data_IF_000309982654
#
_entry.id   IF_000309982654
#
_cell.length_a   1.000
_cell.length_b   1.000
_cell.length_c   1.000
_cell.angle_alpha   90.00
_cell.angle_beta   90.00
_cell.angle_gamma   90.00
#
_symmetry.space_group_name_H-M   'P 1'
#
loop_
_entity.id
_entity.type
_entity.pdbx_description
1 polymer ?
#
# COMPACT_ATOMS: atom_id res chain seq x y z
N UNK A 1 -13.79 -13.34 3.08
CA UNK A 1 -12.53 -13.65 1.74
C UNK A 1 -11.35 -12.79 2.37
N UNK A 2 -10.61 -12.85 1.22
CA UNK A 2 -9.59 -12.00 1.07
C UNK A 2 -9.42 -11.21 0.08
N UNK A 3 -8.86 -9.78 -0.02
CA UNK A 3 -8.27 -9.31 -0.98
C UNK A 3 -6.38 -9.49 -1.04
N UNK A 4 -6.10 -9.76 -2.42
CA UNK A 4 -4.75 -9.60 -2.72
C UNK A 4 -4.62 -8.01 -2.73
N UNK A 5 -3.14 -7.24 -2.59
CA UNK A 5 -2.42 -6.48 -2.86
C UNK A 5 -0.91 -6.99 -2.79
N UNK A 6 -0.01 -5.84 -3.52
CA UNK A 6 1.23 -5.59 -3.46
C UNK A 6 1.69 -4.57 -2.77
N UNK A 7 3.04 -4.56 -2.20
CA UNK A 7 3.21 -3.25 -1.15
C UNK A 7 4.71 -3.16 -2.30
N UNK A 8 5.21 -2.42 -2.37
CA UNK A 8 7.12 -2.32 -2.93
C UNK A 8 7.42 -1.64 -1.98
N UNK A 9 8.72 -1.95 -1.34
CA UNK A 9 9.75 -1.44 -0.60
C UNK A 9 11.34 -1.77 -0.73
N UNK A 10 11.65 -0.54 0.16
CA UNK A 10 13.37 -1.03 0.18
C UNK A 10 13.82 -1.83 1.12
N UNK A 11 14.81 -3.04 0.73
CA UNK A 11 15.44 -4.26 1.45
C UNK A 11 15.57 -3.72 3.33
N UNK A 12 15.97 -2.44 3.56
CA UNK A 12 16.30 -1.95 4.78
C UNK A 12 14.75 -1.70 5.74
N UNK A 13 14.25 -1.89 5.33
CA UNK A 13 12.48 -1.93 6.10
C UNK A 13 11.81 -3.11 6.00
N UNK A 14 12.28 -3.90 5.12
CA UNK A 14 11.73 -5.18 5.20
C UNK A 14 11.81 -5.69 6.84
N UNK A 15 12.39 -5.67 7.57
CA UNK A 15 12.74 -5.85 9.46
C UNK A 15 11.56 -5.15 10.29
N UNK A 16 11.84 -4.03 9.72
CA UNK A 16 10.84 -3.09 10.37
C UNK A 16 9.05 -3.42 9.79
N UNK A 17 9.12 -3.78 8.65
CA UNK A 17 7.67 -3.80 8.47
C UNK A 17 6.91 -5.34 9.06
N UNK A 18 7.79 -6.10 9.13
CA UNK A 18 7.60 -7.71 9.29
C UNK A 18 7.27 -7.81 10.84
N UNK A 19 7.98 -6.33 11.37
CA UNK A 19 7.60 -6.19 12.89
C UNK A 19 6.26 -5.59 13.62
N UNK A 20 5.82 -4.65 12.44
CA UNK A 20 5.58 -3.20 12.69
C UNK A 20 4.28 -3.19 12.23
N UNK A 21 4.08 -3.57 10.62
CA UNK A 21 3.28 -3.82 9.47
C UNK A 21 3.87 -2.79 8.74
N UNK A 22 2.84 -2.24 7.79
CA UNK A 22 2.70 -1.21 7.18
C UNK A 22 2.11 0.19 7.29
N UNK A 23 2.56 0.97 7.88
CA UNK A 23 2.05 2.15 8.82
C UNK A 23 1.99 3.70 8.21
N UNK A 24 2.92 4.09 6.87
CA UNK A 24 3.07 5.29 6.91
C UNK A 24 3.08 5.13 5.28
N UNK A 25 3.14 6.18 4.38
CA UNK A 25 3.36 6.56 2.82
C UNK A 25 2.69 7.76 2.78
N UNK A 26 3.16 8.82 1.95
CA UNK A 26 2.62 9.91 1.90
C UNK A 26 1.61 9.83 0.87
N UNK A 27 0.43 10.59 1.47
CA UNK A 27 -1.05 10.36 0.65
C UNK A 27 -0.96 12.49 0.08
N UNK A 28 -0.35 12.44 -1.14
CA UNK A 28 -0.62 14.07 -1.19
C UNK A 28 -2.07 14.32 -1.80
N UNK A 29 -2.87 15.23 -0.96
CA UNK A 29 -4.24 15.79 -1.46
C UNK A 29 -4.11 16.90 -1.74
N UNK A 30 -2.89 17.83 -1.82
CA UNK A 30 -2.65 18.59 -2.18
C UNK A 30 -1.54 19.13 -2.48
N UNK A 31 -0.80 20.27 -3.49
CA UNK A 31 0.60 20.50 -3.89
C UNK A 31 1.48 21.06 -2.11
N UNK A 32 0.67 21.01 -1.02
CA UNK A 32 1.23 21.62 0.21
C UNK A 32 0.38 20.79 1.10
N UNK A 33 -0.51 19.81 0.59
CA UNK A 33 -1.22 19.12 2.01
C UNK A 33 -1.43 17.62 1.58
N UNK A 34 -1.89 16.29 2.77
CA UNK A 34 -1.65 14.95 2.77
C UNK A 34 -1.55 14.61 3.98
N UNK A 35 -1.57 13.28 3.95
CA UNK A 35 -1.38 12.86 4.99
C UNK A 35 -0.58 11.50 4.92
N UNK A 36 -0.34 10.45 6.22
CA UNK A 36 0.51 9.18 6.32
C UNK A 36 -0.72 8.05 6.08
N UNK A 37 -0.59 7.04 5.00
CA UNK A 37 -1.36 5.99 5.14
C UNK A 37 -0.67 4.94 4.09
N UNK A 38 -0.63 3.52 4.00
CA UNK A 38 -0.22 2.42 3.58
C UNK A 38 -0.66 2.98 1.90
N UNK A 39 0.38 2.58 0.95
CA UNK A 39 0.12 2.59 -0.48
C UNK A 39 -0.05 0.92 -1.07
N UNK A 40 -0.86 0.89 -1.64
CA UNK A 40 -0.89 -0.54 -1.93
C UNK A 40 -1.26 -0.77 -3.45
N UNK A 41 -1.09 -1.97 -4.27
CA UNK A 41 -1.44 -1.79 -5.93
C UNK A 41 -2.14 -3.66 -6.19
N UNK A 42 -2.66 -3.71 -7.13
CA UNK A 42 -3.26 -4.94 -7.66
C UNK A 42 -2.50 -5.29 -8.65
N UNK A 43 -1.56 -4.54 -9.20
CA UNK A 43 -0.86 -5.00 -10.13
C UNK A 43 0.79 -5.37 -9.75
N UNK A 44 1.33 -6.75 -9.66
CA UNK A 44 2.61 -7.16 -9.00
C UNK A 44 3.80 -6.73 -9.59
N UNK A 45 3.82 -5.64 -10.96
CA UNK A 45 4.30 -5.79 -11.47
C UNK A 45 4.85 -3.89 -11.08
N UNK A 46 6.08 -3.85 -10.36
CA UNK A 46 6.36 -2.64 -9.98
C UNK A 46 6.70 -0.90 -11.25
N UNK A 47 7.65 -2.72 -12.29
CA UNK A 47 7.65 -1.63 -13.51
C UNK A 47 6.31 -0.42 -13.91
N UNK A 48 4.80 -1.05 -13.86
CA UNK A 48 3.91 -0.19 -14.06
C UNK A 48 3.21 0.29 -12.76
N UNK A 49 3.86 0.93 -12.06
CA UNK A 49 3.52 1.81 -10.93
C UNK A 49 5.04 2.77 -10.73
N UNK A 50 4.56 4.02 -11.28
CA UNK A 50 5.67 4.87 -11.29
C UNK A 50 5.77 5.65 -10.23
N UNK A 51 5.05 5.32 -8.68
CA UNK A 51 5.06 6.20 -7.50
C UNK A 51 6.17 4.87 -6.84
N UNK A 52 6.22 3.93 -6.97
CA UNK A 52 7.84 3.45 -6.80
C UNK A 52 8.68 3.58 -7.65
N UNK A 53 9.08 4.23 -8.55
CA UNK A 53 10.64 4.35 -9.15
C UNK A 53 11.04 5.29 -8.69
N UNK A 54 10.45 5.77 -7.82
CA UNK A 54 11.52 6.52 -7.08
C UNK A 54 12.33 6.38 -6.42
N UNK A 55 14.14 6.00 -6.71
CA UNK A 55 14.97 5.68 -5.64
C UNK A 55 15.18 3.75 -5.83
N UNK A 56 14.81 3.15 -4.34
CA UNK A 56 15.26 1.82 -4.12
C UNK A 56 14.08 1.22 -3.99
N UNK A 57 12.98 1.59 -4.26
CA UNK A 57 11.74 1.49 -3.33
C UNK A 57 11.08 -0.02 -4.10
N UNK A 58 11.77 -0.38 -5.20
CA UNK A 58 11.98 -1.44 -6.15
C UNK A 58 12.86 -2.70 -5.75
N UNK A 59 12.95 -2.88 -4.53
CA UNK A 59 14.21 -4.30 -4.20
C UNK A 59 13.39 -5.22 -3.75
N UNK A 60 12.38 -4.68 -2.73
CA UNK A 60 11.16 -5.57 -2.61
C UNK A 60 9.63 -5.61 -2.79
N UNK A 61 8.80 -6.67 -2.92
CA UNK A 61 7.41 -6.89 -3.49
C UNK A 61 6.99 -7.72 -2.09
N UNK A 62 6.23 -6.78 -1.29
CA UNK A 62 4.66 -7.54 -0.30
C UNK A 62 3.98 -7.68 -0.64
N UNK A 63 3.67 -9.44 -0.95
CA UNK A 63 1.93 -9.75 -0.88
C UNK A 63 1.39 -9.68 0.00
N UNK A 64 0.00 -8.70 0.38
CA UNK A 64 -0.61 -7.94 1.32
C UNK A 64 -1.84 -8.89 0.75
N UNK A 65 -2.25 -9.81 1.93
CA UNK A 65 -3.64 -10.27 1.91
C UNK A 65 -4.47 -9.85 3.33
N UNK A 66 -5.42 -8.91 2.53
CA UNK A 66 -6.03 -8.03 3.95
C UNK A 66 -7.38 -9.17 4.08
N UNK A 67 -7.78 -9.62 5.09
CA UNK A 67 -8.99 -10.33 5.25
C UNK A 67 -9.96 -9.45 5.21
N UNK A 68 -11.46 -9.91 4.93
CA UNK A 68 -12.90 -9.76 4.90
C UNK A 68 -13.32 -9.27 6.25
N UNK A 69 -12.60 -10.09 7.39
CA UNK A 69 -13.18 -9.60 8.64
C UNK A 69 -11.91 -10.12 9.31
N UNK A 70 -11.53 -9.44 10.74
CA UNK A 70 -10.98 -9.10 11.30
C UNK A 70 -10.86 -9.13 12.89
N UNK A 71 -10.22 -9.49 13.62
CA UNK A 71 -10.38 -9.23 15.35
C UNK A 71 -9.54 -8.58 15.91
N UNK A 72 -9.94 -7.10 16.39
CA UNK A 72 -8.41 -6.71 17.04
C UNK A 72 -8.15 -7.34 18.16
N UNK A 73 -7.34 -6.59 19.33
CA UNK A 73 -6.78 -6.90 20.43
C UNK A 73 -7.70 -6.90 21.35
N UNK A 74 -8.63 -5.58 21.19
CA UNK A 74 -9.75 -6.11 21.76
C UNK A 74 -10.86 -6.63 21.79
N UNK A 75 -10.96 -7.78 20.94
CA UNK A 75 -12.02 -7.92 20.49
C UNK A 75 -13.05 -7.92 19.39
N UNK A 76 -12.91 -6.33 19.33
CA UNK A 76 -13.73 -6.00 18.24
C UNK A 76 -13.54 -6.75 16.97
N UNK A 77 -14.82 -7.38 16.15
CA UNK A 77 -14.77 -7.79 14.73
C UNK A 77 -15.18 -6.44 13.75
N UNK A 78 -14.27 -6.34 12.91
CA UNK A 78 -15.04 -5.53 11.90
C UNK A 78 -14.27 -5.90 10.51
N UNK A 79 -14.73 -5.56 9.41
CA UNK A 79 -13.95 -5.61 8.36
C UNK A 79 -12.79 -4.46 7.65
N UNK A 80 -11.75 -5.22 7.30
CA UNK A 80 -10.94 -4.19 6.99
C UNK A 80 -10.59 -3.84 5.45
N UNK A 81 -11.47 -4.09 4.65
CA UNK A 81 -11.57 -4.15 3.79
C UNK A 81 -12.51 -2.29 3.74
N UNK A 82 -13.28 -2.01 4.93
CA UNK A 82 -13.90 -0.67 4.75
C UNK A 82 -12.90 0.14 4.68
N UNK A 83 -11.93 -0.22 5.14
CA UNK A 83 -10.53 0.75 5.26
C UNK A 83 -9.73 1.23 3.87
N UNK A 84 -10.08 0.36 3.04
CA UNK A 84 -9.29 0.02 2.30
C UNK A 84 -10.25 1.07 0.79
N UNK A 85 -9.45 1.76 0.03
CA UNK A 85 -9.76 2.61 -0.83
C UNK A 85 -9.02 2.54 -2.21
N UNK A 86 -9.83 3.01 -3.18
CA UNK A 86 -9.40 3.13 -4.60
C UNK A 86 -8.73 4.38 -4.72
N UNK A 87 -6.98 5.05 -5.41
CA UNK A 87 -7.00 6.09 -4.92
C UNK A 87 -7.91 6.76 -5.95
N UNK A 88 -8.14 6.23 -6.75
CA UNK A 88 -9.57 7.75 -7.98
C UNK A 88 -10.68 7.58 -6.69
N UNK A 89 -11.28 6.96 -6.27
CA UNK A 89 -12.48 7.06 -5.59
C UNK A 89 -12.36 7.97 -4.35
N UNK A 90 -10.75 7.48 -3.67
CA UNK A 90 -11.00 8.53 -2.73
C UNK A 90 -10.38 10.00 -2.85
N UNK A 91 -9.53 10.25 -4.14
CA UNK A 91 -9.60 11.50 -4.68
C UNK A 91 -10.26 12.29 -4.88
N UNK A 92 -11.62 11.38 -4.86
CA UNK A 92 -12.58 12.29 -5.22
C UNK A 92 -13.53 12.55 -3.94
N UNK A 93 -13.55 12.07 -2.89
CA UNK A 93 -13.89 11.98 -1.66
C UNK A 93 -13.06 13.67 -0.82
N UNK A 94 -11.72 12.83 -0.99
CA UNK A 94 -10.52 14.42 -0.49
C UNK A 94 -10.82 15.49 -0.84
N UNK A 95 -11.59 15.82 -2.09
CA UNK A 95 -11.94 16.65 -3.12
C UNK A 95 -10.02 17.33 -3.87
N UNK A 96 -9.49 16.02 -4.00
CA UNK A 96 -8.11 16.20 -4.88
C UNK A 96 -8.50 17.30 -6.40
N UNK A 97 -7.72 17.95 -6.08
CA UNK A 97 -7.95 18.84 -7.79
C UNK A 97 -7.43 18.28 -8.41
N UNK A 98 -8.37 18.37 -9.75
CA UNK A 98 -8.04 17.39 -11.07
C UNK A 98 -6.72 17.17 -11.34
N UNK A 99 -6.14 18.68 -11.71
CA UNK A 99 -4.45 19.47 -12.10
C UNK A 99 -3.57 18.57 -11.54
N UNK A 100 -3.98 18.21 -9.82
CA UNK A 100 -2.99 17.63 -9.09
C UNK A 100 -2.93 16.50 -8.72
N UNK A 101 -4.58 15.87 -9.23
CA UNK A 101 -4.48 14.87 -9.14
C UNK A 101 -3.60 13.69 -10.65
N UNK A 102 -3.72 14.56 -11.72
CA UNK A 102 -3.51 14.14 -13.30
C UNK A 102 -2.01 14.52 -12.95
N UNK A 103 -1.08 15.49 -12.45
CA UNK A 103 -0.14 15.76 -12.06
C UNK A 103 0.56 14.75 -11.36
N UNK A 104 0.20 13.88 -10.11
CA UNK A 104 0.57 12.87 -9.78
C UNK A 104 0.37 11.74 -10.33
N UNK A 105 -0.62 11.14 -11.50
CA UNK A 105 -0.49 9.83 -11.84
C UNK A 105 0.46 10.09 -12.95
N UNK A 106 0.63 11.35 -13.92
CA UNK A 106 1.53 12.03 -14.38
C UNK A 106 3.33 11.26 -13.88
N UNK A 107 3.48 12.16 -13.04
CA UNK A 107 4.59 12.20 -11.94
C UNK A 107 5.25 10.29 -12.06
N UNK A 108 4.10 10.11 -11.72
CA UNK A 108 3.47 8.29 -11.14
C UNK A 108 3.97 7.53 -12.44
N UNK A 109 4.05 7.67 -13.86
CA UNK A 109 4.26 7.09 -15.00
C UNK A 109 2.53 6.51 -15.04
N UNK A 110 1.34 7.05 -14.75
CA UNK A 110 0.70 6.17 -14.71
C UNK A 110 0.24 5.23 -14.18
N UNK A 111 -1.12 4.64 -13.82
CA UNK A 111 -1.77 3.52 -13.64
C UNK A 111 -2.40 3.60 -12.14
N UNK A 112 -3.41 4.99 -11.92
CA UNK A 112 -3.50 5.18 -10.57
C UNK A 112 -4.51 4.53 -10.74
N UNK A 113 -5.76 3.35 -11.33
CA UNK A 113 -6.70 2.71 -11.41
C UNK A 113 -6.05 1.50 -10.88
N UNK A 114 -4.92 1.53 -10.55
CA UNK A 114 -4.37 0.07 -9.74
C UNK A 114 -4.05 0.41 -8.24
N UNK A 115 -3.77 1.47 -7.65
CA UNK A 115 -3.49 1.95 -6.67
C UNK A 115 -5.08 2.03 -5.70
N UNK A 116 -4.51 1.55 -4.16
CA UNK A 116 -4.99 1.62 -3.11
C UNK A 116 -4.69 2.35 -2.23
N UNK A 117 -4.94 2.82 -1.07
CA UNK A 117 -4.69 3.58 0.19
C UNK A 117 -5.96 3.10 1.30
N UNK A 118 -4.72 2.48 2.09
CA UNK A 118 -5.28 1.66 3.28
C UNK A 118 -5.30 2.52 4.34
N UNK A 119 -6.92 3.08 4.83
CA UNK A 119 -6.40 4.13 6.25
C UNK A 119 -7.07 3.37 7.38
N UNK A 120 -6.96 2.53 7.38
CA UNK A 120 -6.98 1.82 8.47
C UNK A 120 -6.12 2.63 9.70
N UNK A 121 -6.74 2.27 11.47
CA UNK A 121 -5.92 3.21 12.32
C UNK A 121 -5.05 2.23 12.73
N UNK A 122 -4.45 1.21 12.29
CA UNK A 122 -3.06 0.57 12.66
C UNK A 122 -2.44 0.49 11.40
N UNK A 123 -2.85 0.70 10.40
CA UNK A 123 -2.19 0.35 8.87
C UNK A 123 -2.10 -1.08 8.46
N UNK A 124 -1.53 -1.79 7.68
CA UNK A 124 -1.67 -3.31 7.45
C UNK A 124 -0.84 -3.54 8.18
N UNK A 125 -1.24 -4.63 8.81
CA UNK A 125 -0.76 -5.61 9.88
C UNK A 125 0.12 -6.27 9.60
N UNK A 126 1.37 -6.97 9.88
CA UNK A 126 2.26 -8.21 9.80
C UNK A 126 1.72 -8.94 9.87
N UNK A 127 0.63 -9.56 10.37
CA UNK A 127 -0.01 -10.76 9.96
C UNK A 127 -0.64 -11.05 8.51
N UNK A 128 -1.14 -9.84 8.07
CA UNK A 128 -1.77 -9.81 6.42
C UNK A 128 -0.13 -9.68 5.08
N UNK A 129 0.65 -9.67 6.23
CA UNK A 129 1.97 -10.10 4.76
C UNK A 129 1.94 -11.50 4.62
N UNK A 130 2.20 -12.05 3.70
CA UNK A 130 2.17 -13.17 3.18
C UNK A 130 3.48 -14.07 2.23
N UNK A 131 3.81 -12.67 1.93
CA UNK A 131 4.78 -13.37 0.91
C UNK A 131 5.78 -11.50 0.83
N UNK A 132 7.00 -12.46 0.91
CA UNK A 132 7.85 -11.13 0.44
C UNK A 132 9.39 -11.60 -0.21
N UNK A 133 9.18 -11.16 -1.47
CA UNK A 133 10.37 -11.27 -2.40
C UNK A 133 11.50 -10.12 -2.91
N UNK A 134 12.69 -10.47 -3.16
CA UNK A 134 13.18 -9.49 -4.32
C UNK A 134 12.93 -9.16 -5.50
N UNK A 135 13.51 -8.40 -6.49
CA UNK A 135 13.38 -8.10 -7.24
C UNK A 135 14.27 -8.94 -8.40
N UNK A 136 14.23 -9.87 -7.62
CA UNK A 136 14.40 -11.26 -9.07
C UNK A 136 13.78 -12.59 -8.46
N UNK A 137 12.85 -12.25 -8.02
CA UNK A 137 11.56 -13.07 -7.61
C UNK A 137 11.90 -14.32 -6.19
N UNK A 138 13.47 -13.76 -6.24
CA UNK A 138 13.62 -14.62 -4.53
C UNK A 138 12.45 -14.28 -3.25
N UNK A 139 12.02 -15.56 -2.64
CA UNK A 139 11.30 -15.33 -1.45
C UNK A 139 12.13 -15.38 -0.47
N UNK A 140 12.10 -14.32 0.23
CA UNK A 140 12.80 -13.91 1.84
C UNK A 140 12.04 -14.57 2.95
N UNK A 141 11.70 -15.90 3.74
CA UNK A 141 11.46 -16.44 4.48
C UNK A 141 10.50 -15.80 5.42
N UNK A 142 9.24 -15.91 5.71
CA UNK A 142 9.48 -15.52 6.88
C UNK A 142 9.79 -16.06 7.74
N UNK A 143 10.06 -15.30 8.77
CA UNK A 143 11.10 -16.65 9.83
C UNK A 143 9.96 -17.19 10.69
N UNK A 144 9.85 -18.53 10.65
CA UNK A 144 9.00 -19.10 11.87
C UNK A 144 9.00 -18.63 13.03
#
# INVERSE_FOLDING_TARGET
>A
MTERLYHFTRQGYVDSILREGITRGDVPTSPMGGYQAPWLTDDPNAGKQGWVQGGDKTQMRLTVDIPDTWEDSEGQTYSPLDYLWRWRDLAEVEDVEVWWFESLDEAAGGGSEHWYVYKGPEGIRPEWISIVEDRTGNMMVRGE
#
